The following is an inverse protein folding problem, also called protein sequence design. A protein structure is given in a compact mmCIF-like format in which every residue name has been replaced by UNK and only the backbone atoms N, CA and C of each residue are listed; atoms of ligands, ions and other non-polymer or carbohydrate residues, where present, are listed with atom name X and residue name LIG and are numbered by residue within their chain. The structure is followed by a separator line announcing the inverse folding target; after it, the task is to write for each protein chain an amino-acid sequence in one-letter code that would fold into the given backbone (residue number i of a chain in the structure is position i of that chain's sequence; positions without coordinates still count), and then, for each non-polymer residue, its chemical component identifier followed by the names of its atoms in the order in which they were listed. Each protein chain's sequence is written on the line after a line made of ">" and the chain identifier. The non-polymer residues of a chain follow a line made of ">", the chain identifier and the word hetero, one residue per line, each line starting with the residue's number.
data_IF_582832342563
#
_entry.id   IF_582832342563
#
_cell.length_a   1.000
_cell.length_b   1.000
_cell.length_c   1.000
_cell.angle_alpha   90.00
_cell.angle_beta   90.00
_cell.angle_gamma   90.00
#
_symmetry.space_group_name_H-M   'P 1'
#
loop_
_entity.id
_entity.type
_entity.pdbx_description
1 polymer ?
#
# COMPACT_ATOMS: atom_id res chain seq x y z
N UNK A 1 -15.09 -20.81 5.85
CA UNK A 1 -15.71 -18.63 5.33
C UNK A 1 -15.03 -18.51 5.15
N UNK A 2 -14.88 -18.76 3.49
CA UNK A 2 -14.50 -17.84 2.29
C UNK A 2 -14.16 -16.67 2.66
N UNK A 3 -13.35 -15.69 3.35
CA UNK A 3 -13.19 -14.39 3.53
C UNK A 3 -12.72 -13.72 2.15
N UNK A 4 -13.57 -13.55 1.50
CA UNK A 4 -13.51 -12.67 -0.33
C UNK A 4 -12.60 -11.41 -0.03
N UNK A 5 -11.58 -11.71 -0.84
CA UNK A 5 -10.31 -10.80 -1.63
C UNK A 5 -10.22 -9.44 -1.21
N UNK A 6 -11.79 -8.94 -1.39
CA UNK A 6 -12.30 -7.73 -1.54
C UNK A 6 -11.91 -7.08 0.15
N UNK A 7 -12.21 -7.78 1.09
CA UNK A 7 -12.19 -7.54 2.16
C UNK A 7 -10.89 -7.11 3.07
N UNK A 8 -9.99 -7.76 2.30
CA UNK A 8 -8.93 -7.75 2.60
C UNK A 8 -7.98 -6.50 2.35
N UNK A 9 -8.19 -6.20 1.17
CA UNK A 9 -7.49 -5.05 0.80
C UNK A 9 -7.97 -3.54 1.72
N UNK A 10 -9.61 -3.59 1.79
CA UNK A 10 -10.16 -2.14 2.85
C UNK A 10 -9.43 -2.57 4.14
N UNK A 11 -9.08 -3.95 4.75
CA UNK A 11 -8.57 -4.23 6.20
C UNK A 11 -7.28 -3.02 5.96
N UNK A 12 -6.66 -3.80 4.91
CA UNK A 12 -5.25 -3.40 4.95
C UNK A 12 -4.93 -1.76 4.39
N UNK A 13 -6.22 -1.44 3.69
CA UNK A 13 -6.05 0.09 3.89
C UNK A 13 -6.28 1.06 5.03
N UNK A 14 -7.03 0.33 6.15
CA UNK A 14 -7.58 1.06 7.26
C UNK A 14 -6.22 0.85 8.14
N UNK A 15 -5.74 -0.43 8.40
CA UNK A 15 -4.77 -0.41 8.76
C UNK A 15 -3.31 0.02 8.77
N UNK A 16 -2.79 0.21 7.47
CA UNK A 16 -1.44 0.86 7.24
C UNK A 16 -1.64 2.34 6.51
N UNK A 17 -2.86 2.61 7.28
CA UNK A 17 -2.85 4.31 6.85
C UNK A 17 -2.89 4.69 5.14
N UNK A 18 -3.51 3.60 4.41
CA UNK A 18 -2.97 3.84 2.90
C UNK A 18 -4.34 4.66 2.31
N UNK A 19 -3.23 5.23 1.21
CA UNK A 19 -4.68 5.81 0.17
C UNK A 19 -4.73 4.92 -0.70
N UNK A 20 -5.34 5.51 -2.54
CA UNK A 20 -5.79 4.92 -3.25
C UNK A 20 -4.25 4.68 -4.26
N UNK A 21 -3.94 5.22 -4.28
CA UNK A 21 -2.18 5.37 -4.85
C UNK A 21 -1.50 4.67 -4.24
N UNK A 22 -1.32 4.68 -3.24
CA UNK A 22 -0.77 3.62 -2.37
C UNK A 22 -1.20 2.05 -2.48
N UNK A 23 -2.37 1.66 -2.82
CA UNK A 23 -2.99 0.81 -2.91
C UNK A 23 -2.60 0.07 -4.52
N UNK A 24 -2.97 1.13 -5.41
CA UNK A 24 -2.56 0.90 -6.82
C UNK A 24 -0.78 0.03 -7.23
N UNK A 25 -0.14 1.21 -6.19
CA UNK A 25 1.53 0.80 -6.27
C UNK A 25 1.60 -0.41 -5.78
N UNK A 26 1.02 -0.77 -4.93
CA UNK A 26 0.95 -2.36 -3.89
C UNK A 26 0.78 -3.32 -4.73
N UNK A 27 -0.67 -3.02 -5.82
CA UNK A 27 -0.67 -3.93 -6.80
C UNK A 27 0.48 -4.57 -7.96
N UNK A 28 0.68 -3.19 -8.32
CA UNK A 28 1.97 -2.86 -9.63
C UNK A 28 2.90 -3.81 -8.77
N UNK A 29 3.54 -3.61 -7.34
CA UNK A 29 4.36 -4.72 -7.32
C UNK A 29 4.25 -6.02 -6.78
N UNK A 30 3.36 -6.10 -7.14
CA UNK A 30 2.85 -7.66 -6.75
C UNK A 30 2.66 -7.80 -5.02
N UNK A 31 2.24 -6.78 -3.97
CA UNK A 31 2.20 -6.87 -3.08
C UNK A 31 1.06 -7.79 -2.58
N UNK A 32 0.55 -8.35 -1.62
CA UNK A 32 -0.54 -8.96 -0.93
C UNK A 32 -1.40 -8.18 0.36
N UNK A 33 -2.38 -8.26 0.50
CA UNK A 33 -3.09 -7.32 1.50
C UNK A 33 -2.66 -7.63 2.61
N UNK A 34 -2.49 -9.49 3.16
CA UNK A 34 -2.23 -9.66 4.23
C UNK A 34 -1.08 -9.45 4.31
N UNK A 35 0.11 -9.49 3.28
CA UNK A 35 1.27 -9.27 3.65
C UNK A 35 1.19 -7.80 4.15
N UNK A 36 1.02 -6.97 3.97
CA UNK A 36 0.71 -5.42 4.07
C UNK A 36 0.33 -5.38 5.70
N UNK A 37 -0.23 -6.07 5.98
CA UNK A 37 -0.66 -6.32 7.81
C UNK A 37 -0.19 -6.57 8.38
N UNK A 38 1.02 -8.13 7.72
CA UNK A 38 1.72 -8.50 8.55
C UNK A 38 2.93 -7.62 8.92
N UNK A 39 3.15 -6.56 8.02
CA UNK A 39 4.32 -5.96 8.27
C UNK A 39 4.09 -4.19 8.25
N UNK A 40 2.82 -4.53 9.42
CA UNK A 40 2.65 -3.13 10.36
C UNK A 40 3.72 -2.79 11.50
N UNK A 41 4.34 -1.94 11.30
CA UNK A 41 5.45 -2.47 12.79
C UNK A 41 4.99 -2.48 14.13
N UNK A 42 5.00 -2.52 14.82
CA UNK A 42 4.30 -2.77 16.39
C UNK A 42 5.50 -1.75 17.19
N UNK A 43 4.61 -1.00 18.14
CA UNK A 43 5.30 0.03 19.04
C UNK A 43 6.84 0.07 19.35
N UNK A 44 7.53 -1.23 19.46
CA UNK A 44 8.67 -1.81 19.75
C UNK A 44 9.58 -1.71 18.92
N UNK A 45 9.11 -1.63 17.46
CA UNK A 45 9.81 -1.73 16.07
C UNK A 45 10.33 0.20 15.15
N UNK A 46 10.32 0.85 16.19
CA UNK A 46 10.06 2.11 16.10
C UNK A 46 10.78 2.78 14.64
N UNK A 47 12.34 1.95 14.15
CA UNK A 47 13.13 1.92 13.71
C UNK A 47 12.59 1.43 12.59
N UNK A 48 11.44 0.54 12.42
CA UNK A 48 10.89 -0.10 10.68
C UNK A 48 9.74 1.27 10.55
N UNK A 49 10.38 1.86 8.95
CA UNK A 49 9.52 2.50 8.50
C UNK A 49 7.94 1.80 7.99
N UNK A 50 7.43 2.89 8.21
CA UNK A 50 5.54 2.39 8.19
C UNK A 50 5.52 2.17 6.67
N UNK A 51 4.34 1.18 6.41
CA UNK A 51 3.92 0.33 5.16
C UNK A 51 3.73 1.43 3.94
N UNK A 52 3.38 2.32 4.49
CA UNK A 52 2.72 3.56 3.76
C UNK A 52 4.29 4.04 2.57
N UNK A 53 5.38 4.32 3.50
CA UNK A 53 6.67 4.91 3.26
C UNK A 53 7.50 3.80 1.82
N UNK A 54 7.37 2.19 2.77
CA UNK A 54 8.04 1.26 1.86
C UNK A 54 7.46 1.02 1.33
N UNK A 55 5.91 1.01 0.59
CA UNK A 55 5.49 0.96 -1.30
C UNK A 55 5.79 2.02 -1.96
N UNK A 56 5.97 3.21 -1.37
CA UNK A 56 6.30 4.26 -2.35
C UNK A 56 7.90 4.08 -2.71
N UNK A 57 8.95 4.05 -1.84
CA UNK A 57 10.37 3.78 -2.11
C UNK A 57 10.25 2.80 -3.09
N UNK A 58 9.69 1.48 -3.12
CA UNK A 58 9.64 0.61 -3.67
C UNK A 58 8.97 0.66 -5.01
N UNK A 59 7.87 1.29 -4.95
CA UNK A 59 7.49 2.16 -6.35
C UNK A 59 8.48 2.78 -7.03
N UNK A 60 8.91 3.42 -6.06
CA UNK A 60 10.11 4.98 -6.95
C UNK A 60 11.61 3.97 -7.16
N UNK A 61 11.59 2.73 -6.53
CA UNK A 61 13.03 2.08 -6.86
C UNK A 61 12.74 1.11 -8.39
N UNK A 62 11.57 0.86 -8.67
CA UNK A 62 11.23 0.02 -9.80
C UNK A 62 10.78 0.89 -10.99
N UNK A 63 9.89 1.79 -10.68
CA UNK A 63 9.07 2.71 -11.70
C UNK A 63 9.55 4.02 -11.97
N UNK A 64 10.38 4.49 -11.21
CA UNK A 64 11.54 6.17 -11.13
C UNK A 64 10.38 7.23 -10.62
N UNK A 65 9.13 6.75 -10.62
CA UNK A 65 8.54 7.94 -10.05
C UNK A 65 7.35 7.49 -8.95
N UNK A 66 6.58 7.94 -8.13
CA UNK A 66 5.46 7.80 -6.83
C UNK A 66 4.18 8.53 -7.46
N UNK A 67 3.31 7.41 -7.51
CA UNK A 67 1.93 7.98 -7.47
C UNK A 67 1.82 8.53 -7.07
N UNK A 68 0.95 10.10 -7.06
CA UNK A 68 0.48 10.69 -6.11
C UNK A 68 -1.52 10.79 -6.14
N UNK A 69 -1.72 10.96 -4.89
CA UNK A 69 -3.52 10.96 -4.97
C UNK A 69 -3.58 12.20 -5.46
N UNK A 70 -3.21 13.34 -5.87
CA UNK A 70 -3.39 14.18 -6.95
C UNK A 70 -3.46 13.95 -8.04
N UNK A 71 -2.91 12.59 -8.57
CA UNK A 71 -2.16 12.16 -10.24
C UNK A 71 -3.44 11.29 -10.51
N UNK A 72 -4.04 10.50 -9.60
CA UNK A 72 -5.45 9.42 -9.89
C UNK A 72 -6.23 10.44 -10.59
N UNK A 73 -6.84 11.31 -10.67
CA UNK A 73 -7.82 12.38 -11.62
C UNK A 73 -7.83 12.44 -12.84
N UNK A 74 -6.55 12.70 -13.14
CA UNK A 74 -6.38 13.44 -14.55
C UNK A 74 -6.21 12.66 -15.41
N UNK A 75 -6.63 10.92 -15.42
CA UNK A 75 -6.46 10.37 -16.37
C UNK A 75 -7.73 9.11 -16.21
N UNK A 76 -8.68 9.64 -16.49
CA UNK A 76 -10.29 8.88 -16.27
C UNK A 76 -10.71 9.94 -17.99
N UNK A 77 -10.04 9.61 -19.02
CA UNK A 77 -11.07 10.04 -19.93
C UNK A 77 -11.98 8.87 -20.44
#
# INVERSE_FOLDING_TARGET
>A
MAKTKKNDWAEAKKRCRLNQADIQMAKELGMRPKSLIKNIPSPKQQWKAPVKYRIRDLYEKKFGSVLDNKNLKTNKQ
#
